data_IF_919379263098
#
_entry.id   IF_919379263098
#
_cell.length_a   1.000
_cell.length_b   1.000
_cell.length_c   1.000
_cell.angle_alpha   90.00
_cell.angle_beta   90.00
_cell.angle_gamma   90.00
#
_symmetry.space_group_name_H-M   'P 1'
#
loop_
_entity.id
_entity.type
_entity.pdbx_description
1 polymer ?
#
# COMPACT_ATOMS: atom_id res chain seq x y z
N UNK A 1 16.86 -2.29 25.70
CA UNK A 1 16.00 -2.41 24.31
C UNK A 1 17.03 -2.69 23.37
N UNK A 2 16.81 -4.04 23.28
CA UNK A 2 17.70 -4.84 21.83
C UNK A 2 16.43 -5.27 21.00
N UNK A 3 16.77 -5.00 19.76
CA UNK A 3 15.92 -4.80 18.44
C UNK A 3 16.49 -6.14 17.57
N UNK A 4 15.14 -7.41 17.26
CA UNK A 4 15.66 -8.41 16.72
C UNK A 4 14.38 -9.25 16.34
N UNK A 5 14.65 -8.81 14.96
CA UNK A 5 13.81 -9.83 14.03
C UNK A 5 12.35 -9.31 13.66
N UNK A 6 12.02 -8.70 12.35
CA UNK A 6 10.66 -8.45 12.01
C UNK A 6 10.81 -8.05 10.33
N UNK A 7 10.56 -8.69 9.70
CA UNK A 7 10.63 -8.16 7.90
C UNK A 7 9.60 -7.25 7.61
N UNK A 8 10.23 -6.40 6.74
CA UNK A 8 9.95 -5.51 5.84
C UNK A 8 9.35 -6.31 4.56
N UNK A 9 8.18 -6.07 4.15
CA UNK A 9 7.61 -6.57 2.67
C UNK A 9 7.47 -5.24 1.97
N UNK A 10 8.55 -5.23 0.83
CA UNK A 10 8.15 -4.34 0.01
C UNK A 10 7.92 -4.83 -1.09
N UNK A 11 6.43 -4.94 -1.11
CA UNK A 11 5.57 -5.57 -2.01
C UNK A 11 6.00 -4.51 -3.50
N UNK A 12 6.77 -5.52 -4.85
CA UNK A 12 6.35 -5.20 -6.17
C UNK A 12 4.71 -4.85 -6.15
N UNK A 13 4.63 -3.29 -6.93
CA UNK A 13 3.56 -3.62 -7.47
C UNK A 13 3.43 -4.24 -9.08
N UNK A 14 2.76 -5.22 -8.51
CA UNK A 14 3.16 -6.30 -9.24
C UNK A 14 2.01 -5.90 -10.65
N UNK A 15 2.90 -5.56 -11.75
CA UNK A 15 2.09 -5.42 -13.32
C UNK A 15 1.79 -3.97 -13.31
N UNK A 16 1.66 -3.27 -14.65
CA UNK A 16 1.85 -1.87 -15.04
C UNK A 16 0.06 -1.32 -14.13
N UNK A 17 -0.85 -2.30 -13.74
CA UNK A 17 -2.17 -1.94 -13.44
C UNK A 17 -2.72 -2.26 -12.38
N UNK A 18 -1.61 -1.75 -11.36
CA UNK A 18 -1.70 -2.51 -10.07
C UNK A 18 -1.44 -1.43 -8.50
N UNK A 19 -2.96 -1.62 -7.92
CA UNK A 19 -3.23 -0.53 -6.30
C UNK A 19 -3.17 0.87 -6.22
N UNK A 20 -1.62 1.46 -6.89
CA UNK A 20 -1.40 2.78 -6.35
C UNK A 20 -2.01 3.55 -7.42
N UNK A 21 -2.07 3.23 -9.03
CA UNK A 21 -2.13 3.47 -10.51
C UNK A 21 -2.45 2.56 -11.40
N UNK A 22 -4.03 3.26 -11.81
CA UNK A 22 -4.24 2.70 -13.39
C UNK A 22 -5.74 2.81 -13.69
N UNK A 23 -5.40 3.35 -15.11
CA UNK A 23 -6.83 3.75 -15.82
C UNK A 23 -5.87 3.37 -17.18
N UNK A 24 -6.82 2.13 -18.32
CA UNK A 24 -6.40 1.77 -19.39
C UNK A 24 -7.28 1.01 -20.24
N UNK A 25 -7.57 0.74 -21.47
CA UNK A 25 -8.36 0.19 -22.38
C UNK A 25 -7.96 0.26 -23.24
N UNK A 26 -7.86 -1.45 -24.24
CA UNK A 26 -6.80 -1.74 -25.63
C UNK A 26 -7.21 -1.06 -26.95
N UNK A 27 -6.08 -1.35 -27.79
CA UNK A 27 -6.35 -1.35 -28.94
C UNK A 27 -5.29 -1.73 -29.79
N UNK A 28 -5.21 -2.89 -30.39
CA UNK A 28 -4.23 -3.36 -31.94
C UNK A 28 -3.53 -2.64 -32.30
N UNK A 29 -2.23 -2.74 -32.80
CA UNK A 29 -2.31 -3.27 -34.28
C UNK A 29 -0.93 -4.00 -34.23
N UNK A 30 -1.56 -4.94 -35.74
CA UNK A 30 -0.56 -5.78 -36.55
C UNK A 30 0.55 -5.29 -37.30
N UNK A 31 1.78 -6.10 -37.02
CA UNK A 31 2.73 -6.12 -38.41
C UNK A 31 4.30 -7.20 -37.97
N UNK A 32 4.68 -7.99 -38.25
CA UNK A 32 5.80 -8.63 -38.07
C UNK A 32 7.27 -7.88 -38.37
N UNK A 33 8.16 -8.84 -37.78
CA UNK A 33 9.35 -8.68 -37.72
C UNK A 33 10.26 -9.53 -36.96
N UNK A 34 10.85 -11.17 -36.96
CA UNK A 34 11.55 -11.20 -36.28
C UNK A 34 13.22 -11.10 -36.06
N UNK A 35 14.19 -10.53 -34.83
CA UNK A 35 15.46 -10.55 -35.13
C UNK A 35 15.59 -11.15 -33.83
N UNK A 36 16.58 -11.90 -33.33
CA UNK A 36 16.99 -12.92 -32.25
C UNK A 36 17.38 -12.81 -30.83
N UNK A 37 16.75 -13.14 -29.73
CA UNK A 37 16.63 -12.94 -28.62
C UNK A 37 18.48 -12.75 -28.67
N UNK A 38 18.99 -12.01 -27.59
CA UNK A 38 20.18 -11.92 -26.87
C UNK A 38 20.00 -12.18 -25.55
N UNK A 39 20.15 -13.30 -25.01
CA UNK A 39 19.89 -13.63 -23.23
C UNK A 39 21.49 -13.38 -22.43
N UNK A 40 20.95 -11.79 -21.76
CA UNK A 40 22.22 -11.86 -21.09
C UNK A 40 21.85 -10.49 -20.10
N UNK A 41 20.79 -10.77 -18.95
CA UNK A 41 20.80 -9.55 -17.96
C UNK A 41 19.89 -9.97 -17.07
N UNK A 42 20.37 -10.45 -15.76
CA UNK A 42 20.19 -11.19 -14.30
C UNK A 42 19.30 -9.50 -14.46
N UNK A 43 18.07 -9.80 -13.81
CA UNK A 43 17.35 -8.43 -13.19
C UNK A 43 18.24 -8.22 -11.87
N UNK A 44 18.66 -6.70 -11.55
CA UNK A 44 19.39 -6.70 -10.18
C UNK A 44 18.66 -6.76 -8.91
N UNK A 45 19.18 -7.26 -8.00
CA UNK A 45 17.89 -7.92 -7.01
C UNK A 45 17.70 -7.35 -5.81
N UNK A 46 16.35 -6.65 -5.78
CA UNK A 46 16.00 -5.32 -5.61
C UNK A 46 16.17 -5.76 -3.76
N UNK A 47 16.71 -4.94 -3.96
CA UNK A 47 17.48 -4.63 -2.19
C UNK A 47 16.16 -4.77 -1.36
N UNK A 48 16.20 -5.67 -0.31
CA UNK A 48 15.40 -6.09 0.86
C UNK A 48 14.85 -5.04 1.66
N UNK A 49 14.55 -4.70 2.22
CA UNK A 49 13.18 -3.98 3.21
C UNK A 49 14.11 -4.24 4.70
N UNK A 50 15.05 -2.88 5.00
CA UNK A 50 15.65 -3.43 6.38
C UNK A 50 14.31 -4.32 7.30
N UNK A 51 14.72 -4.54 8.21
CA UNK A 51 13.68 -5.33 8.96
C UNK A 51 12.81 -4.69 10.38
N UNK A 52 12.10 -4.33 10.30
CA UNK A 52 11.29 -3.52 11.23
C UNK A 52 10.82 -4.62 12.50
N UNK A 53 11.05 -4.43 13.55
CA UNK A 53 10.25 -4.43 15.17
C UNK A 53 9.78 -5.80 15.05
N UNK A 54 9.96 -6.55 15.90
CA UNK A 54 9.20 -7.61 16.56
C UNK A 54 9.19 -6.93 18.49
N UNK A 55 7.82 -6.55 18.88
CA UNK A 55 7.85 -6.26 20.40
C UNK A 55 6.51 -7.12 21.26
N UNK A 56 6.61 -6.94 21.90
CA UNK A 56 5.81 -8.21 22.89
C UNK A 56 4.64 -7.28 23.34
N UNK A 57 3.44 -7.00 23.37
CA UNK A 57 2.50 -6.51 24.31
C UNK A 57 1.48 -8.00 24.93
N UNK A 58 1.02 -6.85 26.64
CA UNK A 58 0.61 -8.30 27.28
C UNK A 58 -0.83 -7.61 27.62
N UNK A 59 -1.26 -6.12 27.16
CA UNK A 59 -2.90 -6.32 26.74
C UNK A 59 -3.01 -5.18 25.71
N UNK A 60 -4.16 -5.48 25.07
CA UNK A 60 -3.98 -4.62 23.34
C UNK A 60 -5.90 -4.52 23.57
N UNK A 61 -5.77 -2.70 23.08
CA UNK A 61 -6.86 -2.11 23.05
C UNK A 61 -7.08 -1.30 22.13
N UNK A 62 -8.09 -1.21 21.07
CA UNK A 62 -7.71 -0.73 20.07
C UNK A 62 -8.77 -0.06 19.65
N UNK A 63 -9.34 1.06 18.79
CA UNK A 63 -9.84 1.98 18.28
C UNK A 63 -9.67 2.72 16.89
N UNK A 64 -10.47 2.71 15.95
CA UNK A 64 -10.61 3.49 15.09
C UNK A 64 -11.56 4.69 14.72
N UNK A 65 -11.21 5.48 13.94
CA UNK A 65 -12.27 6.49 13.74
C UNK A 65 -12.15 7.30 12.00
N UNK A 66 -13.05 7.29 11.07
CA UNK A 66 -12.83 8.23 10.20
C UNK A 66 -13.53 9.21 10.03
N UNK A 67 -13.13 10.45 9.78
CA UNK A 67 -13.78 11.94 9.51
C UNK A 67 -13.35 12.05 8.07
N UNK A 68 -14.36 12.95 7.60
CA UNK A 68 -14.22 14.25 6.20
C UNK A 68 -13.28 15.21 6.13
N UNK A 69 -13.27 15.37 7.65
CA UNK A 69 -12.71 16.42 7.50
C UNK A 69 -13.21 17.99 7.74
N UNK A 70 -12.54 19.05 7.77
CA UNK A 70 -13.17 20.37 7.94
C UNK A 70 -13.74 20.50 6.59
N UNK A 71 -15.34 20.77 6.53
CA UNK A 71 -16.01 21.50 5.48
C UNK A 71 -16.31 20.48 4.14
N UNK A 72 -15.66 18.79 4.42
CA UNK A 72 -16.31 18.08 3.44
C UNK A 72 -17.85 17.29 3.60
N UNK A 73 -18.52 16.87 3.45
CA UNK A 73 -19.46 15.97 3.64
C UNK A 73 -18.80 14.45 3.85
N UNK A 74 -19.70 13.88 4.75
CA UNK A 74 -19.24 11.95 5.17
C UNK A 74 -19.51 11.36 3.77
N UNK A 75 -20.02 11.98 2.57
CA UNK A 75 -19.71 11.36 1.43
C UNK A 75 -18.53 11.47 0.58
N UNK A 76 -17.90 12.51 0.90
CA UNK A 76 -16.99 13.19 0.25
C UNK A 76 -15.81 12.18 0.98
N UNK A 77 -15.87 11.80 2.08
CA UNK A 77 -14.64 10.98 2.82
C UNK A 77 -14.56 9.07 1.93
N UNK A 78 -13.29 9.16 1.45
CA UNK A 78 -13.00 8.19 0.46
C UNK A 78 -11.59 7.05 1.63
N UNK A 79 -12.13 7.43 2.53
CA UNK A 79 -11.12 6.86 3.69
C UNK A 79 -11.82 5.68 4.36
N UNK A 80 -11.47 4.57 4.64
CA UNK A 80 -12.19 3.84 5.58
C UNK A 80 -10.94 2.52 6.55
N UNK A 81 -11.05 2.48 7.10
CA UNK A 81 -10.82 1.59 8.26
C UNK A 81 -11.17 0.39 8.97
N UNK A 82 -10.41 -0.95 9.53
CA UNK A 82 -10.96 -1.98 10.13
C UNK A 82 -9.71 -2.34 11.11
N UNK A 83 -10.47 -2.96 12.62
CA UNK A 83 -10.42 -3.43 13.13
C UNK A 83 -10.44 -4.98 13.46
N UNK A 84 -10.29 -6.13 13.41
CA UNK A 84 -10.56 -7.66 13.33
C UNK A 84 -9.90 -7.87 13.80
N UNK A 85 -10.59 -9.14 14.69
CA UNK A 85 -9.62 -10.39 15.08
C UNK A 85 -9.85 -11.57 13.65
N UNK A 86 -9.08 -12.60 13.55
CA UNK A 86 -9.03 -13.14 12.88
C UNK A 86 -8.08 -14.65 13.39
N UNK A 87 -8.22 -16.15 12.62
CA UNK A 87 -8.29 -17.25 13.02
C UNK A 87 -8.80 -17.61 14.43
N UNK A 88 -9.88 -17.23 14.84
CA UNK A 88 -10.33 -17.64 16.15
C UNK A 88 -9.57 -16.77 17.66
N UNK A 89 -9.68 -15.60 17.09
CA UNK A 89 -8.52 -14.73 17.74
C UNK A 89 -7.25 -14.53 18.01
N UNK A 90 -6.67 -15.20 16.89
CA UNK A 90 -5.37 -15.51 17.75
C UNK A 90 -4.44 -14.36 16.80
N UNK A 91 -4.93 -13.67 15.68
CA UNK A 91 -4.66 -12.84 15.03
C UNK A 91 -4.77 -11.44 15.43
N UNK A 92 -4.84 -10.59 15.44
CA UNK A 92 -5.46 -9.10 15.15
C UNK A 92 -4.92 -8.01 13.92
N UNK A 93 -5.82 -7.90 12.92
CA UNK A 93 -5.44 -7.10 11.63
C UNK A 93 -6.17 -5.02 12.43
N UNK A 94 -5.61 -4.43 12.14
CA UNK A 94 -5.46 -3.05 12.11
C UNK A 94 -5.26 -2.82 10.41
N UNK A 95 -6.03 -1.99 9.64
CA UNK A 95 -6.39 -1.40 8.37
C UNK A 95 -6.06 -0.34 8.56
N UNK A 96 -6.14 0.44 7.51
CA UNK A 96 -5.66 1.89 6.97
C UNK A 96 -6.16 1.85 5.50
N UNK A 97 -6.70 2.23 4.77
CA UNK A 97 -7.14 2.44 3.73
C UNK A 97 -7.78 3.30 2.90
N UNK A 98 -7.17 4.36 2.05
CA UNK A 98 -7.22 5.87 1.79
C UNK A 98 -7.46 5.21 0.06
N UNK A 99 -8.82 5.80 -0.19
CA UNK A 99 -9.07 5.87 -1.53
C UNK A 99 -8.84 7.22 -2.32
N UNK A 100 -8.70 6.93 -3.68
CA UNK A 100 -8.85 8.07 -4.24
C UNK A 100 -9.04 8.08 -5.40
N UNK A 101 -9.95 9.07 -6.41
CA UNK A 101 -10.36 9.23 -7.70
C UNK A 101 -11.46 8.74 -7.77
N UNK A 102 -12.46 8.98 -8.50
CA UNK A 102 -13.85 9.10 -8.90
C UNK A 102 -14.47 8.05 -7.75
N UNK A 103 -13.90 6.64 -7.50
CA UNK A 103 -14.82 5.62 -7.10
C UNK A 103 -13.77 5.35 -6.33
N UNK A 104 -13.13 6.33 -5.33
CA UNK A 104 -12.00 6.13 -4.04
C UNK A 104 -12.76 5.42 -2.87
N UNK A 105 -13.75 5.81 -2.83
CA UNK A 105 -14.52 5.18 -1.38
C UNK A 105 -14.83 3.81 -1.86
N UNK A 106 -15.65 3.38 -3.14
CA UNK A 106 -16.02 2.31 -3.21
C UNK A 106 -14.92 1.48 -3.36
N UNK A 107 -13.57 1.68 -4.42
CA UNK A 107 -12.35 0.78 -4.22
C UNK A 107 -12.01 0.58 -2.92
N UNK A 108 -12.02 1.32 -2.46
CA UNK A 108 -11.25 1.36 -0.61
C UNK A 108 -11.96 0.49 0.13
N UNK A 109 -13.60 0.49 0.24
CA UNK A 109 -14.75 -0.70 0.77
C UNK A 109 -14.00 -1.82 0.11
N UNK A 110 -14.25 -1.82 -1.22
CA UNK A 110 -14.25 -3.26 -1.58
C UNK A 110 -12.65 -3.70 -1.09
N UNK A 111 -11.40 -3.34 -1.20
CA UNK A 111 -9.97 -3.67 -0.55
C UNK A 111 -10.06 -4.44 0.64
N UNK A 112 -10.86 -3.09 1.50
CA UNK A 112 -11.37 -3.45 3.15
C UNK A 112 -11.95 -4.88 2.83
N UNK A 113 -12.97 -5.09 2.14
CA UNK A 113 -13.60 -6.74 2.29
C UNK A 113 -12.85 -7.50 2.48
N UNK A 114 -11.94 -7.29 0.76
CA UNK A 114 -11.03 -8.59 0.49
C UNK A 114 -10.19 -9.21 0.83
N UNK A 115 -9.65 -8.39 2.01
CA UNK A 115 -8.46 -8.07 2.79
C UNK A 115 -8.46 -9.08 3.99
N UNK A 116 -9.93 -9.06 4.51
CA UNK A 116 -10.23 -10.45 5.55
C UNK A 116 -10.57 -11.34 5.03
N UNK A 117 -11.37 -11.75 3.69
CA UNK A 117 -11.13 -12.80 3.41
C UNK A 117 -10.06 -13.42 3.10
N UNK A 118 -9.34 -12.82 2.19
CA UNK A 118 -7.66 -13.04 1.79
C UNK A 118 -6.35 -13.49 2.54
N UNK A 119 -6.75 -12.31 3.60
CA UNK A 119 -5.67 -12.51 4.70
C UNK A 119 -5.96 -13.70 5.72
N UNK A 120 -7.10 -14.01 5.81
CA UNK A 120 -7.66 -15.51 6.59
C UNK A 120 -7.46 -16.54 5.99
N UNK A 121 -7.31 -16.41 4.76
CA UNK A 121 -6.24 -17.72 3.76
C UNK A 121 -5.01 -17.53 3.79
N UNK A 122 -4.57 -16.65 3.47
CA UNK A 122 -2.96 -16.58 3.26
C UNK A 122 -1.99 -16.26 4.09
N UNK A 123 -2.67 -16.31 5.69
CA UNK A 123 -1.91 -16.21 6.87
C UNK A 123 -1.21 -17.68 7.17
N UNK A 124 -0.07 -17.83 7.01
CA UNK A 124 0.36 -19.41 7.67
C UNK A 124 1.14 -18.64 8.04
N UNK A 125 1.60 -19.70 9.42
CA UNK A 125 2.39 -19.44 10.74
C UNK A 125 4.11 -18.84 10.23
N UNK A 126 4.47 -19.45 8.48
CA UNK A 126 5.51 -20.16 8.48
C UNK A 126 5.92 -19.59 7.19
N UNK A 127 5.07 -18.42 6.72
CA UNK A 127 5.32 -17.84 5.45
C UNK A 127 4.46 -16.96 5.53
N UNK A 128 4.92 -15.59 6.36
CA UNK A 128 3.78 -14.36 6.88
C UNK A 128 3.97 -13.56 5.39
N UNK A 129 5.59 -13.36 5.05
CA UNK A 129 5.80 -12.36 4.45
C UNK A 129 5.69 -12.41 2.92
N UNK A 130 5.37 -13.63 2.05
CA UNK A 130 5.20 -14.44 0.86
C UNK A 130 3.45 -14.47 1.12
N UNK A 131 3.26 -14.51 2.24
CA UNK A 131 1.56 -14.55 2.40
C UNK A 131 1.68 -12.92 2.05
N UNK A 132 1.58 -12.08 2.82
CA UNK A 132 1.22 -10.53 2.81
C UNK A 132 1.64 -10.06 1.38
N UNK A 133 2.79 -10.26 1.04
CA UNK A 133 3.36 -10.34 -0.73
C UNK A 133 1.41 -10.68 -1.45
N UNK A 134 1.99 -11.58 -1.32
CA UNK A 134 0.36 -12.55 -1.80
C UNK A 134 -1.35 -12.07 -1.82
N UNK A 135 -1.17 -11.35 -0.63
CA UNK A 135 -2.72 -10.40 -0.31
C UNK A 135 -2.51 -9.13 -1.20
N UNK A 136 -1.65 -8.45 -1.34
CA UNK A 136 -1.84 -7.01 -1.75
C UNK A 136 -1.61 -7.45 -3.45
N UNK A 137 -1.26 -8.76 -3.98
CA UNK A 137 -1.18 -9.08 -5.63
C UNK A 137 -2.30 -9.44 -5.57
N UNK A 138 -3.00 -10.21 -4.67
CA UNK A 138 -5.06 -10.38 -5.09
C UNK A 138 -5.69 -9.76 -4.67
N UNK A 139 -5.53 -8.28 -4.25
CA UNK A 139 -6.45 -7.50 -3.88
C UNK A 139 -6.23 -6.82 -4.86
N UNK A 140 -5.05 -6.38 -5.41
CA UNK A 140 -4.82 -5.44 -7.16
C UNK A 140 -5.65 -6.46 -8.00
N UNK A 141 -5.59 -7.88 -8.23
CA UNK A 141 -6.33 -8.87 -9.12
C UNK A 141 -7.92 -7.94 -8.90
N UNK A 142 -8.21 -8.34 -7.77
CA UNK A 142 -9.60 -7.71 -7.58
C UNK A 142 -10.32 -6.36 -8.09
N UNK A 143 -9.34 -5.19 -7.82
CA UNK A 143 -9.49 -3.88 -8.12
C UNK A 143 -9.46 -4.36 -9.94
N UNK A 144 -8.65 -4.55 -10.68
CA UNK A 144 -8.62 -4.94 -11.89
C UNK A 144 -9.49 -5.44 -12.67
N UNK A 145 -9.94 -6.85 -11.92
CA UNK A 145 -11.10 -7.64 -12.42
C UNK A 145 -12.30 -6.62 -11.94
N UNK A 146 -12.92 -5.72 -11.42
CA UNK A 146 -14.21 -5.37 -10.78
C UNK A 146 -14.76 -4.36 -12.11
N UNK A 147 -13.98 -3.80 -13.28
CA UNK A 147 -13.61 -3.58 -14.47
C UNK A 147 -14.02 -1.71 -14.09
N UNK A 148 -14.87 -0.89 -15.24
CA UNK A 148 -15.65 0.73 -14.93
C UNK A 148 -14.49 0.97 -14.06
N UNK A 149 -15.60 1.99 -13.80
CA UNK A 149 -14.58 3.21 -13.21
C UNK A 149 -14.12 3.13 -11.41
N UNK A 150 -14.26 1.52 -10.68
CA UNK A 150 -13.79 0.83 -10.23
C UNK A 150 -11.79 0.67 -10.20
N UNK A 151 -12.17 -0.08 -11.29
CA UNK A 151 -10.47 -0.32 -12.04
C UNK A 151 -9.59 0.80 -12.15
N UNK A 152 -10.46 2.22 -12.51
CA UNK A 152 -9.93 3.16 -12.30
C UNK A 152 -9.50 3.74 -11.39
N UNK A 153 -10.11 3.68 -10.29
CA UNK A 153 -9.81 4.03 -8.57
C UNK A 153 -8.39 3.66 -8.37
N UNK A 154 -7.80 4.55 -7.10
CA UNK A 154 -7.10 3.78 -6.66
C UNK A 154 -7.17 3.69 -5.31
N UNK A 155 -6.53 3.02 -4.34
CA UNK A 155 -6.47 2.93 -3.03
C UNK A 155 -4.84 2.50 -2.45
N UNK A 156 -4.70 3.81 -1.41
CA UNK A 156 -3.58 3.42 -0.38
C UNK A 156 -3.86 2.37 0.54
N UNK A 157 -2.92 1.27 0.76
CA UNK A 157 -3.23 0.15 1.80
C UNK A 157 -2.10 0.07 3.00
N UNK A 158 -2.46 0.36 4.42
CA UNK A 158 -1.42 -0.19 5.70
C UNK A 158 -2.18 -1.12 6.58
N UNK A 159 -1.66 -1.86 6.11
CA UNK A 159 -2.12 -3.25 7.51
C UNK A 159 -1.13 -3.22 8.43
N UNK A 160 -1.54 -3.88 9.15
CA UNK A 160 -0.56 -3.88 10.58
C UNK A 160 -1.47 -5.32 11.17
N UNK A 161 -0.67 -6.06 11.17
CA UNK A 161 -0.69 -7.79 11.89
C UNK A 161 -0.54 -8.15 13.09
N UNK A 162 -1.20 -8.21 14.14
CA UNK A 162 -1.16 -8.33 15.57
C UNK A 162 -0.84 -9.63 15.94
N UNK A 163 0.19 -10.93 16.75
CA UNK A 163 -0.05 -12.26 16.27
C UNK A 163 0.29 -12.18 18.14
N UNK A 164 -1.04 -12.43 18.49
CA UNK A 164 -1.18 -12.17 20.15
C UNK A 164 -0.40 -13.66 20.89
N UNK A 165 -0.22 -14.91 19.97
CA UNK A 165 0.42 -15.66 20.72
C UNK A 165 1.78 -15.31 20.76
N UNK A 166 2.93 -14.70 19.90
CA UNK A 166 4.41 -14.52 19.16
C UNK A 166 4.40 -12.79 20.14
N UNK A 167 2.69 -12.48 20.40
CA UNK A 167 3.45 -11.26 20.52
C UNK A 167 4.34 -10.16 19.71
N UNK A 168 3.63 -9.89 18.60
CA UNK A 168 4.36 -9.52 17.46
C UNK A 168 3.78 -8.78 16.31
N UNK A 169 4.38 -7.42 15.55
CA UNK A 169 3.35 -6.91 14.98
C UNK A 169 4.37 -7.13 13.39
N UNK A 170 3.60 -7.50 12.28
CA UNK A 170 4.00 -7.18 11.04
C UNK A 170 3.12 -6.55 10.35
N UNK A 171 3.81 -5.11 9.88
CA UNK A 171 3.66 -4.20 9.06
C UNK A 171 3.98 -4.09 8.18
N UNK A 172 2.72 -3.54 6.74
CA UNK A 172 3.12 -3.13 5.29
C UNK A 172 2.28 -2.67 5.11
N UNK A 173 2.76 -1.99 3.83
CA UNK A 173 2.20 -0.67 3.00
C UNK A 173 2.57 -0.47 2.03
N UNK A 174 1.27 -0.23 1.06
CA UNK A 174 0.98 0.63 -0.12
C UNK A 174 0.82 1.67 -0.72
N UNK A 175 1.90 2.74 -1.13
CA UNK A 175 1.00 4.06 -0.83
C UNK A 175 1.51 4.68 0.02
N UNK A 176 0.93 6.11 0.46
CA UNK A 176 1.63 7.22 1.60
C UNK A 176 0.89 7.35 2.53
N UNK A 177 -0.14 6.26 2.88
CA UNK A 177 -0.09 6.12 4.56
C UNK A 177 0.95 5.59 5.24
N UNK A 178 0.74 6.09 6.65
CA UNK A 178 1.82 5.93 7.66
C UNK A 178 1.60 5.45 8.65
N UNK A 179 2.15 4.26 8.83
CA UNK A 179 1.94 3.51 10.65
C UNK A 179 2.89 4.31 11.46
N UNK A 180 2.89 4.82 12.77
CA UNK A 180 3.75 4.90 14.10
C UNK A 180 3.99 4.32 15.37
N UNK A 181 4.89 3.67 15.75
CA UNK A 181 4.73 3.04 16.71
C UNK A 181 5.35 4.42 17.76
N UNK A 182 4.44 4.29 18.60
CA UNK A 182 4.72 5.12 20.11
C UNK A 182 5.29 3.79 21.25
N UNK A 183 6.15 4.33 22.03
CA UNK A 183 6.61 3.49 23.02
C UNK A 183 7.08 4.59 24.15
N UNK A 184 7.18 3.93 25.60
CA UNK A 184 7.26 4.68 26.55
C UNK A 184 8.57 4.83 26.95
N UNK A 185 9.72 5.58 27.05
CA UNK A 185 10.59 5.39 27.56
C UNK A 185 10.76 5.24 29.10
N UNK A 186 11.65 3.94 29.09
CA UNK A 186 11.74 3.50 30.72
C UNK A 186 12.17 4.49 31.76
N UNK A 187 13.63 5.21 31.19
CA UNK A 187 14.44 5.72 32.09
C UNK A 187 13.98 7.08 32.14
N UNK A 188 13.05 7.75 31.51
CA UNK A 188 12.09 8.94 31.48
C UNK A 188 10.81 8.97 31.75
N UNK A 189 9.83 8.72 32.78
CA UNK A 189 8.47 8.58 33.28
C UNK A 189 7.54 10.03 33.01
N UNK A 190 7.34 9.59 31.28
CA UNK A 190 5.90 10.00 30.53
C UNK A 190 7.15 10.70 29.46
N UNK A 191 7.98 10.42 29.21
CA UNK A 191 8.95 10.82 27.63
C UNK A 191 8.53 9.41 26.80
N UNK A 192 7.85 9.51 25.56
CA UNK A 192 7.80 9.03 24.73
C UNK A 192 8.60 9.00 23.48
N UNK A 193 8.59 7.60 23.15
CA UNK A 193 9.48 7.49 21.43
C UNK A 193 8.72 7.04 20.28
N UNK A 194 9.03 7.87 19.12
CA UNK A 194 8.02 7.63 18.06
C UNK A 194 8.61 7.44 16.90
N UNK A 195 8.16 6.09 16.43
CA UNK A 195 9.02 5.15 15.47
C UNK A 195 8.53 5.44 14.28
N UNK A 196 8.31 5.86 12.99
CA UNK A 196 7.90 5.42 11.45
C UNK A 196 8.11 3.86 11.22
N UNK A 197 7.30 3.40 11.16
CA UNK A 197 7.38 1.45 10.78
C UNK A 197 6.86 1.60 9.08
N UNK A 198 6.60 2.28 8.48
CA UNK A 198 6.12 2.61 7.33
C UNK A 198 7.03 3.07 6.13
N UNK A 199 7.22 2.52 5.01
CA UNK A 199 8.40 3.96 4.11
C UNK A 199 7.09 4.36 3.36
N UNK A 200 6.64 5.91 2.91
CA UNK A 200 5.75 5.80 2.08
C UNK A 200 6.47 5.56 0.69
N UNK A 201 5.55 5.57 -0.07
CA UNK A 201 5.51 5.54 -1.81
C UNK A 201 5.10 6.82 -2.69
N UNK A 202 6.09 7.65 -2.42
CA UNK A 202 5.90 8.56 -2.86
C UNK A 202 6.59 9.04 -4.68
N UNK A 203 5.67 9.30 -5.43
CA UNK A 203 6.39 9.31 -6.84
C UNK A 203 7.84 10.01 -7.26
N UNK A 204 8.00 11.53 -6.20
CA UNK A 204 9.19 11.65 -6.16
C UNK A 204 10.25 11.03 -5.67
N UNK A 205 10.20 10.14 -4.49
CA UNK A 205 11.43 9.76 -4.28
C UNK A 205 12.29 8.99 -5.03
N UNK A 206 13.76 8.68 -5.39
CA UNK A 206 14.47 8.51 -6.15
C UNK A 206 14.33 7.07 -6.30
N UNK A 207 14.17 6.24 -5.44
CA UNK A 207 13.78 4.42 -5.60
C UNK A 207 12.67 4.57 -6.39
N UNK A 208 11.28 5.45 -6.06
CA UNK A 208 10.21 5.11 -6.50
C UNK A 208 9.53 5.61 -8.01
N UNK A 209 10.67 7.07 -8.09
CA UNK A 209 10.51 7.76 -9.73
C UNK A 209 11.66 6.89 -10.88
N UNK A 210 12.53 6.16 -10.31
CA UNK A 210 13.37 5.28 -11.45
C UNK A 210 12.25 4.09 -11.63
N UNK A 211 11.33 3.44 -10.48
CA UNK A 211 10.54 2.53 -10.65
C UNK A 211 9.48 2.91 -11.92
N UNK A 212 9.20 3.93 -11.55
CA UNK A 212 8.25 4.78 -12.39
C UNK A 212 9.13 4.75 -13.88
N UNK A 213 9.68 5.39 -13.98
CA UNK A 213 10.26 5.54 -15.20
C UNK A 213 10.35 4.57 -16.35
N UNK A 214 11.20 3.38 -15.12
CA UNK A 214 11.33 2.41 -16.08
C UNK A 214 10.28 1.54 -16.25
N UNK A 215 8.99 1.31 -15.79
CA UNK A 215 7.83 0.92 -16.09
C UNK A 215 7.48 1.93 -17.50
N UNK A 216 7.52 3.14 -18.13
CA UNK A 216 7.41 3.72 -19.11
C UNK A 216 6.49 4.83 -18.43
N UNK A 217 5.95 5.20 -17.32
CA UNK A 217 5.77 6.55 -16.66
C UNK A 217 5.89 7.73 -16.60
N UNK A 218 5.86 8.58 -16.19
CA UNK A 218 6.67 10.29 -15.62
C UNK A 218 6.00 10.55 -14.65
N UNK A 219 7.12 11.57 -13.54
CA UNK A 219 7.07 12.04 -12.72
C UNK A 219 6.70 13.48 -13.31
N UNK A 220 5.75 14.06 -12.75
CA UNK A 220 5.45 15.44 -12.90
C UNK A 220 4.52 16.01 -11.87
N UNK A 221 4.68 17.14 -11.79
CA UNK A 221 3.61 18.05 -10.54
C UNK A 221 2.61 18.19 -11.46
N UNK A 222 1.25 18.63 -10.94
CA UNK A 222 0.20 18.52 -11.88
C UNK A 222 0.41 20.33 -11.68
N UNK A 223 -0.09 20.81 -13.00
CA UNK A 223 -0.62 22.14 -13.22
C UNK A 223 -1.79 22.94 -13.07
N UNK A 224 -1.87 21.97 -11.74
CA UNK A 224 -3.72 22.61 -10.92
C UNK A 224 -2.96 24.24 -10.38
N UNK A 225 -2.98 24.94 -10.55
CA UNK A 225 -3.16 26.01 -10.21
C UNK A 225 -4.08 27.37 -9.90
N UNK A 226 -5.23 25.79 -9.07
CA UNK A 226 -6.47 26.65 -8.70
C UNK A 226 -5.78 26.85 -6.99
N UNK A 227 -5.03 26.38 -6.79
CA UNK A 227 -5.28 26.28 -5.36
C UNK A 227 -3.73 27.52 -4.91
N UNK A 228 -3.41 28.04 -5.80
CA UNK A 228 -1.87 28.63 -5.89
C UNK A 228 -0.55 27.82 -5.61
N UNK A 229 -0.38 26.38 -5.06
CA UNK A 229 0.29 25.80 -5.19
C UNK A 229 0.93 24.91 -5.82
N UNK A 230 1.97 24.32 -6.75
CA UNK A 230 2.73 23.42 -7.71
C UNK A 230 2.27 22.33 -6.97
N UNK A 231 1.17 21.54 -7.36
CA UNK A 231 0.32 20.75 -6.75
C UNK A 231 1.54 19.23 -6.77
N UNK A 232 1.70 18.37 -5.65
CA UNK A 232 2.68 17.39 -5.51
C UNK A 232 2.53 16.34 -6.49
N UNK A 233 3.80 15.87 -6.93
CA UNK A 233 4.54 15.34 -7.91
C UNK A 233 3.44 14.20 -8.02
N UNK A 234 3.23 13.41 -9.36
CA UNK A 234 1.82 12.72 -9.46
C UNK A 234 2.71 12.03 -10.63
N UNK A 235 2.36 10.33 -11.17
CA UNK A 235 2.57 9.31 -12.00
C UNK A 235 1.93 9.89 -13.21
N UNK A 236 2.25 10.14 -14.40
CA UNK A 236 1.72 10.27 -15.86
C UNK A 236 2.19 9.50 -16.66
N UNK A 237 0.91 8.72 -17.72
CA UNK A 237 1.29 7.82 -18.83
C UNK A 237 1.12 8.11 -20.13
N UNK A 238 2.63 8.68 -20.92
CA UNK A 238 2.30 9.30 -22.21
C UNK A 238 2.08 10.52 -22.15
N UNK A 239 1.41 11.23 -22.87
CA UNK A 239 0.91 12.66 -22.64
C UNK A 239 -1.15 12.39 -22.10
N UNK A 240 -1.44 11.66 -21.53
CA UNK A 240 -2.29 12.11 -20.54
C UNK A 240 -2.39 13.04 -20.09
N UNK A 241 -3.74 13.52 -20.00
CA UNK A 241 -4.29 15.07 -19.51
C UNK A 241 -4.85 14.78 -17.91
N UNK A 242 -4.59 13.56 -17.63
CA UNK A 242 -4.80 13.46 -15.95
C UNK A 242 -3.70 12.52 -15.54
N UNK A 243 -3.32 12.76 -14.20
CA UNK A 243 -2.03 12.30 -13.36
C UNK A 243 -3.08 10.60 -13.18
N UNK A 244 -2.34 9.66 -13.58
CA UNK A 244 -2.37 8.01 -13.25
C UNK A 244 -1.85 7.27 -14.45
N UNK A 245 -1.60 6.16 -14.30
CA UNK A 245 -1.20 5.07 -15.58
C UNK A 245 -1.91 4.58 -16.12
#
# INVERSE_FOLDING_TARGET
FELENAQRVGTPCMSPGCLACMGGSSSKPTGGGKSPRNSGGSAAEKPKGEPLVSRKFDHCSAAHKTDPGFGADEDDNQDCCLITDLKKDEVTLYALFDGHGHQGKAVAELVKDCTVEILGKLLSDDKKEEGITAVFAALDAKIASSGGEIAEAGCSATLVVYDRSKKSLLVSNVGDTTAVLGAVIATDAGALDAKVVTEQHLPGMPAEKSRIVAAGGQVRATDDLQLGELGGQRVWKGDSKKPGL
#
